data_IF_335315152778
#
_entry.id   IF_335315152778
#
_cell.length_a   1.000
_cell.length_b   1.000
_cell.length_c   1.000
_cell.angle_alpha   90.00
_cell.angle_beta   90.00
_cell.angle_gamma   90.00
#
_symmetry.space_group_name_H-M   'P 1'
#
loop_
_entity.id
_entity.type
_entity.pdbx_description
1 polymer ?
#
# COMPACT_ATOMS: atom_id res chain seq x y z
N UNK A 1 22.09 7.40 5.10
CA UNK A 1 22.32 6.50 4.48
C UNK A 1 22.15 6.77 2.66
N UNK A 2 23.32 6.35 2.30
CA UNK A 2 23.04 6.97 0.52
C UNK A 2 23.13 5.58 -0.02
N UNK A 3 21.51 5.60 -0.36
CA UNK A 3 21.00 4.05 -1.43
C UNK A 3 22.02 4.46 -3.16
N UNK A 4 23.05 3.56 -3.04
CA UNK A 4 23.67 3.17 -4.68
C UNK A 4 23.19 2.96 -5.87
N UNK A 5 22.67 3.71 -6.98
CA UNK A 5 22.02 2.87 -8.20
C UNK A 5 22.43 1.64 -7.91
N UNK A 6 23.60 0.54 -7.82
CA UNK A 6 23.85 -0.36 -8.33
C UNK A 6 23.04 -1.10 -6.77
N UNK A 7 22.72 -0.53 -5.92
CA UNK A 7 21.67 -1.62 -4.70
C UNK A 7 20.62 -1.69 -4.71
N UNK A 8 20.28 -0.93 -5.90
CA UNK A 8 18.48 -1.15 -6.63
C UNK A 8 18.73 -1.59 -7.35
N UNK A 9 17.22 -2.13 -7.49
CA UNK A 9 16.88 -3.61 -8.67
C UNK A 9 15.62 -2.95 -8.72
N UNK A 10 15.30 -2.56 -10.47
CA UNK A 10 13.67 -2.65 -10.42
C UNK A 10 13.12 -3.73 -11.17
N UNK A 11 12.11 -4.45 -10.70
CA UNK A 11 11.64 -5.53 -11.55
C UNK A 11 10.15 -4.97 -11.81
N UNK A 12 10.62 -5.81 -12.98
CA UNK A 12 8.71 -5.50 -14.16
C UNK A 12 8.38 -7.21 -13.94
N UNK A 13 7.23 -7.12 -13.74
CA UNK A 13 6.69 -8.50 -13.62
C UNK A 13 5.54 -7.83 -15.01
N UNK A 14 5.81 -8.98 -15.95
CA UNK A 14 4.90 -8.96 -17.39
C UNK A 14 4.30 -10.04 -17.84
N UNK A 15 3.16 -10.28 -18.38
CA UNK A 15 2.10 -11.06 -18.76
C UNK A 15 3.19 -11.80 -19.88
N UNK A 16 3.25 -11.15 -20.90
CA UNK A 16 4.06 -11.59 -22.18
C UNK A 16 5.41 -10.49 -22.41
N UNK A 17 6.15 -11.75 -23.19
CA UNK A 17 8.07 -11.39 -23.20
C UNK A 17 7.39 -10.04 -24.29
N UNK A 18 8.54 -8.61 -23.70
CA UNK A 18 7.89 -7.47 -24.42
C UNK A 18 9.10 -6.99 -25.29
N UNK A 19 9.20 -8.01 -26.50
CA UNK A 19 10.08 -7.94 -27.14
C UNK A 19 10.42 -6.87 -28.24
N UNK A 20 9.67 -5.49 -28.06
CA UNK A 20 9.65 -4.40 -28.62
C UNK A 20 10.78 -3.59 -27.86
N UNK A 21 10.19 -3.48 -26.45
CA UNK A 21 11.30 -2.95 -25.37
C UNK A 21 12.42 -3.11 -25.43
N UNK A 22 12.65 -4.38 -25.32
CA UNK A 22 13.63 -5.68 -25.36
C UNK A 22 14.86 -5.19 -26.94
N UNK A 23 14.51 -4.71 -27.23
CA UNK A 23 14.91 -4.18 -29.03
C UNK A 23 15.29 -2.71 -28.75
N UNK A 24 14.37 -2.10 -28.67
CA UNK A 24 14.70 -0.76 -27.91
C UNK A 24 15.64 -0.45 -27.03
N UNK A 25 15.75 -1.58 -25.96
CA UNK A 25 16.82 -1.30 -25.22
C UNK A 25 17.76 -1.68 -25.77
N UNK A 26 17.99 -2.31 -26.47
CA UNK A 26 19.81 -3.37 -27.05
C UNK A 26 19.80 -2.13 -27.85
N UNK A 27 19.25 -1.49 -28.94
CA UNK A 27 19.61 -0.35 -30.21
C UNK A 27 20.03 0.60 -29.40
N UNK A 28 19.22 0.95 -28.39
CA UNK A 28 19.54 2.36 -27.73
C UNK A 28 20.19 2.89 -26.87
N UNK A 29 20.69 1.74 -25.36
CA UNK A 29 21.50 1.46 -24.99
C UNK A 29 22.51 0.50 -24.81
N UNK A 30 22.74 -0.60 -26.15
CA UNK A 30 23.28 -1.69 -25.82
C UNK A 30 23.28 -2.83 -24.58
N UNK A 31 22.20 -2.71 -24.12
CA UNK A 31 21.77 -3.10 -22.89
C UNK A 31 21.99 -5.01 -23.14
N UNK A 32 22.56 -5.75 -22.53
CA UNK A 32 22.13 -7.23 -22.48
C UNK A 32 21.02 -7.35 -21.94
N UNK A 33 20.17 -8.94 -22.17
CA UNK A 33 19.51 -9.59 -21.64
C UNK A 33 19.73 -10.77 -21.68
N UNK A 34 20.00 -11.15 -20.03
CA UNK A 34 20.20 -12.78 -19.60
C UNK A 34 19.19 -13.59 -18.63
N UNK A 35 18.95 -14.62 -19.70
CA UNK A 35 17.31 -15.00 -18.72
C UNK A 35 18.46 -16.14 -17.93
N UNK A 36 18.42 -15.76 -16.22
CA UNK A 36 18.95 -16.53 -15.32
C UNK A 36 17.80 -17.74 -15.07
N UNK A 37 16.86 -17.76 -14.87
CA UNK A 37 15.99 -18.84 -14.80
C UNK A 37 14.86 -18.93 -15.85
N UNK A 38 14.14 -19.96 -15.93
CA UNK A 38 12.54 -19.96 -17.08
C UNK A 38 11.90 -18.54 -16.69
N UNK A 39 11.85 -17.54 -17.01
CA UNK A 39 10.72 -16.47 -16.67
C UNK A 39 11.12 -15.42 -16.37
N UNK A 40 12.98 -15.46 -15.76
CA UNK A 40 13.28 -14.62 -15.04
C UNK A 40 14.32 -14.23 -15.69
N UNK A 41 14.85 -12.54 -16.26
CA UNK A 41 15.33 -12.10 -16.98
C UNK A 41 16.13 -10.78 -16.54
N UNK A 42 17.23 -10.66 -16.38
CA UNK A 42 18.03 -9.33 -16.23
C UNK A 42 18.57 -8.20 -17.25
N UNK A 43 18.15 -7.32 -17.45
CA UNK A 43 18.81 -6.18 -18.26
C UNK A 43 20.02 -5.71 -18.07
N UNK A 44 21.29 -5.71 -18.43
CA UNK A 44 22.72 -5.06 -17.94
C UNK A 44 22.67 -3.56 -18.69
N UNK A 45 23.86 -2.55 -18.36
CA UNK A 45 23.94 -1.56 -18.66
C UNK A 45 22.92 -0.70 -18.85
N UNK A 46 22.29 -0.34 -17.57
CA UNK A 46 21.12 0.13 -16.78
C UNK A 46 21.94 1.08 -15.78
N UNK A 47 21.05 2.45 -15.70
CA UNK A 47 21.77 3.11 -14.29
C UNK A 47 21.01 2.07 -13.11
N UNK A 48 20.12 1.53 -13.21
CA UNK A 48 19.96 0.25 -11.79
C UNK A 48 19.79 -0.94 -12.82
N UNK A 49 19.95 -2.04 -11.88
CA UNK A 49 19.92 -3.50 -12.54
C UNK A 49 18.25 -3.62 -13.00
N UNK A 50 17.91 -3.99 -13.88
CA UNK A 50 16.22 -4.15 -14.41
C UNK A 50 16.31 -5.88 -13.93
N UNK A 51 14.96 -5.84 -13.35
CA UNK A 51 14.17 -7.39 -13.39
C UNK A 51 13.19 -7.60 -14.29
N UNK A 52 13.25 -8.60 -15.11
CA UNK A 52 11.89 -9.06 -15.68
C UNK A 52 11.49 -10.12 -15.77
N UNK A 53 10.27 -10.23 -15.01
CA UNK A 53 9.60 -11.72 -14.62
C UNK A 53 8.32 -11.92 -15.87
N UNK A 54 8.35 -13.08 -16.78
CA UNK A 54 7.59 -13.88 -17.23
C UNK A 54 6.78 -14.69 -16.79
N UNK A 55 5.23 -14.10 -16.46
CA UNK A 55 4.54 -14.85 -15.22
C UNK A 55 4.20 -16.04 -16.09
N UNK A 56 4.22 -16.44 -17.21
CA UNK A 56 3.54 -17.36 -18.23
C UNK A 56 4.79 -18.46 -18.50
N UNK A 57 6.26 -17.99 -18.13
CA UNK A 57 7.28 -18.99 -18.29
C UNK A 57 7.85 -19.66 -16.76
N UNK A 58 7.21 -18.57 -15.74
CA UNK A 58 7.44 -19.24 -14.09
C UNK A 58 6.74 -20.51 -13.94
N UNK A 59 7.44 -21.61 -13.85
CA UNK A 59 6.59 -22.43 -12.74
C UNK A 59 5.60 -22.28 -11.28
N UNK A 60 4.56 -22.09 -11.53
CA UNK A 60 3.85 -21.91 -10.48
C UNK A 60 4.74 -23.21 -9.32
N UNK A 61 4.83 -24.00 -9.37
CA UNK A 61 5.44 -24.73 -8.03
C UNK A 61 6.96 -24.92 -7.58
N UNK A 62 7.97 -24.13 -8.78
CA UNK A 62 9.14 -24.13 -8.59
C UNK A 62 8.72 -22.22 -7.77
N UNK A 63 7.91 -21.45 -8.37
CA UNK A 63 7.89 -19.99 -7.62
C UNK A 63 6.92 -19.46 -7.34
N UNK A 64 6.29 -20.54 -6.25
CA UNK A 64 4.93 -20.32 -5.82
C UNK A 64 4.78 -18.84 -5.87
N UNK A 65 5.62 -17.84 -5.07
CA UNK A 65 5.84 -15.97 -4.87
C UNK A 65 5.37 -15.54 -6.36
N UNK A 66 5.92 -16.00 -6.79
CA UNK A 66 6.78 -15.15 -8.45
C UNK A 66 5.66 -15.24 -9.24
N UNK A 67 5.22 -16.43 -9.64
CA UNK A 67 4.21 -16.56 -10.00
C UNK A 67 2.44 -16.20 -10.48
N UNK A 68 2.62 -15.54 -8.91
CA UNK A 68 1.27 -15.04 -8.01
C UNK A 68 1.51 -13.79 -8.00
N UNK A 69 2.35 -13.16 -8.48
CA UNK A 69 2.58 -11.36 -8.73
C UNK A 69 1.43 -10.80 -9.75
N UNK A 70 0.31 -11.50 -10.38
CA UNK A 70 -0.68 -11.09 -11.03
C UNK A 70 -2.06 -10.74 -10.07
N UNK A 71 -2.87 -10.03 -10.76
CA UNK A 71 -4.44 -9.29 -10.66
C UNK A 71 -5.49 -10.64 -10.57
N UNK A 72 -5.05 -11.41 -11.67
CA UNK A 72 -6.15 -12.63 -11.96
C UNK A 72 -5.86 -13.67 -11.13
N UNK A 73 -5.29 -13.88 -10.05
CA UNK A 73 -5.53 -14.99 -9.32
C UNK A 73 -6.69 -16.12 -8.99
N UNK A 74 -6.79 -17.37 -8.94
CA UNK A 74 -7.69 -18.10 -8.67
C UNK A 74 -7.41 -18.56 -7.33
N UNK A 75 -8.56 -18.77 -6.52
CA UNK A 75 -8.90 -19.59 -4.87
C UNK A 75 -7.65 -20.73 -5.23
N UNK A 76 -8.55 -21.32 -5.52
CA UNK A 76 -7.96 -22.85 -5.44
C UNK A 76 -6.52 -23.05 -6.05
N UNK A 77 -6.36 -22.52 -7.04
CA UNK A 77 -5.47 -22.95 -7.62
C UNK A 77 -3.97 -22.01 -7.58
N UNK A 78 -4.48 -20.84 -7.09
CA UNK A 78 -2.91 -19.69 -6.56
C UNK A 78 -3.39 -19.78 -4.88
N UNK A 79 -4.53 -19.45 -4.54
CA UNK A 79 -4.25 -19.00 -3.23
C UNK A 79 -4.17 -19.77 -2.09
N UNK A 80 -5.00 -20.85 -2.63
CA UNK A 80 -4.72 -22.13 -1.32
C UNK A 80 -3.50 -22.52 -1.25
N UNK A 81 -2.31 -22.87 -2.15
CA UNK A 81 -0.88 -23.12 -2.23
C UNK A 81 -0.11 -22.19 -1.18
N UNK A 82 -0.23 -20.73 -1.90
CA UNK A 82 0.69 -19.93 -1.17
C UNK A 82 -0.17 -19.65 0.44
N UNK A 83 -1.28 -19.72 0.72
CA UNK A 83 -1.35 -20.08 2.16
C UNK A 83 -0.75 -20.83 2.80
N UNK A 84 -0.45 -22.19 2.64
CA UNK A 84 -0.04 -23.80 2.71
C UNK A 84 1.56 -23.50 2.59
N UNK A 85 2.33 -22.14 1.56
CA UNK A 85 3.83 -21.92 1.82
C UNK A 85 4.05 -21.25 2.76
N UNK A 86 3.23 -20.17 2.70
CA UNK A 86 3.41 -18.89 4.24
C UNK A 86 3.04 -19.59 5.38
N UNK A 87 2.21 -21.16 5.75
CA UNK A 87 1.66 -21.42 7.13
C UNK A 87 3.15 -21.50 7.64
N UNK A 88 3.67 -21.30 8.96
CA UNK A 88 4.56 -21.29 9.95
C UNK A 88 5.52 -20.72 9.36
N UNK A 89 5.75 -19.23 8.65
CA UNK A 89 6.49 -18.67 8.23
C UNK A 89 6.03 -17.31 8.96
N UNK A 90 4.96 -16.81 9.23
CA UNK A 90 4.53 -15.80 9.72
C UNK A 90 5.15 -14.45 10.34
N UNK A 91 6.47 -14.98 11.21
CA UNK A 91 7.27 -14.10 11.73
C UNK A 91 8.73 -13.88 10.65
N UNK A 92 8.46 -14.54 9.42
CA UNK A 92 9.71 -14.03 8.80
C UNK A 92 9.48 -12.72 7.83
N UNK A 93 10.13 -11.84 8.00
CA UNK A 93 10.07 -10.66 7.45
C UNK A 93 10.08 -10.64 5.31
N UNK A 94 10.52 -11.69 5.24
CA UNK A 94 10.42 -11.60 3.73
C UNK A 94 9.59 -12.23 3.33
N UNK A 95 8.62 -12.92 4.25
CA UNK A 95 7.40 -13.83 3.56
C UNK A 95 6.75 -13.18 3.85
N UNK A 96 7.16 -12.58 5.05
CA UNK A 96 5.53 -11.41 5.33
C UNK A 96 5.49 -10.48 4.21
N UNK A 97 6.35 -9.52 3.27
CA UNK A 97 6.64 -8.97 2.68
C UNK A 97 6.07 -9.38 1.24
N UNK A 98 6.99 -10.43 0.79
CA UNK A 98 5.86 -11.02 -0.64
C UNK A 98 4.81 -11.43 -0.18
N UNK A 99 3.64 -11.82 0.80
CA UNK A 99 2.75 -12.33 1.08
C UNK A 99 1.96 -10.46 0.93
N UNK A 100 2.33 -9.74 1.61
CA UNK A 100 1.49 -8.29 1.76
C UNK A 100 1.67 -7.36 0.62
N UNK A 101 2.28 -8.03 -0.42
CA UNK A 101 2.54 -7.48 -2.04
C UNK A 101 1.53 -8.37 -2.79
N UNK A 102 1.40 -9.66 -2.60
CA UNK A 102 0.25 -10.05 -2.91
C UNK A 102 -0.89 -10.16 -3.06
N UNK A 103 -1.29 -9.99 -1.25
CA UNK A 103 -2.47 -9.23 -1.12
C UNK A 103 -3.17 -8.10 -1.24
N UNK A 104 -1.86 -7.47 -1.33
CA UNK A 104 -2.42 -5.66 -2.18
C UNK A 104 -2.61 -5.85 -3.26
N UNK A 105 -1.89 -6.37 -4.46
CA UNK A 105 -2.36 -6.15 -5.49
C UNK A 105 -3.43 -6.80 -5.98
N UNK A 106 -3.91 -7.36 -5.30
CA UNK A 106 -5.05 -8.83 -5.63
C UNK A 106 -6.17 -7.77 -4.80
N UNK A 107 -6.12 -6.86 -3.92
CA UNK A 107 -7.40 -6.45 -2.61
C UNK A 107 -8.74 -6.39 -3.60
N UNK A 108 -9.24 -5.85 -4.37
CA UNK A 108 -10.09 -6.42 -5.46
C UNK A 108 -11.30 -7.16 -5.00
N UNK A 109 -10.41 -8.08 -5.58
CA UNK A 109 -10.87 -9.42 -5.73
C UNK A 109 -11.06 -10.39 -4.06
N UNK A 110 -10.00 -10.14 -3.07
CA UNK A 110 -10.53 -10.15 -1.64
C UNK A 110 -11.54 -9.93 -1.17
N UNK A 111 -12.37 -8.57 -1.89
CA UNK A 111 -13.35 -8.21 -1.03
C UNK A 111 -14.74 -8.21 -1.85
N UNK A 112 -15.08 -8.98 -2.94
CA UNK A 112 -16.12 -9.34 -3.43
C UNK A 112 -16.20 -10.97 -3.78
N UNK A 113 -15.45 -11.40 -3.60
CA UNK A 113 -15.27 -13.22 -2.81
C UNK A 113 -15.65 -13.21 -1.84
N UNK A 114 -16.91 -13.34 -1.22
CA UNK A 114 -17.26 -13.70 0.15
C UNK A 114 -17.37 -14.93 0.29
N UNK A 115 -16.49 -15.92 -0.42
CA UNK A 115 -16.53 -17.48 -0.12
C UNK A 115 -14.87 -17.67 -0.01
N UNK A 116 -14.28 -16.91 0.03
CA UNK A 116 -12.94 -17.35 0.16
C UNK A 116 -12.40 -17.81 1.50
N UNK A 117 -12.54 -19.02 1.45
CA UNK A 117 -11.44 -20.35 2.69
C UNK A 117 -11.21 -19.40 3.68
N UNK A 118 -12.06 -19.84 5.05
CA UNK A 118 -11.65 -20.34 6.26
C UNK A 118 -10.28 -20.33 6.83
N UNK A 119 -9.36 -20.69 5.57
CA UNK A 119 -7.61 -21.58 6.35
C UNK A 119 -6.83 -19.76 6.19
N UNK A 120 -7.57 -19.06 4.83
CA UNK A 120 -6.53 -17.50 4.73
C UNK A 120 -7.21 -16.68 5.89
N UNK A 121 -8.94 -16.42 6.12
CA UNK A 121 -9.33 -15.55 6.87
C UNK A 121 -8.65 -16.41 8.62
N UNK A 122 -8.89 -16.88 8.95
CA UNK A 122 -8.01 -17.69 10.28
C UNK A 122 -6.48 -17.17 10.09
N UNK A 123 -5.94 -17.25 9.37
CA UNK A 123 -3.99 -17.11 9.22
C UNK A 123 -3.98 -15.82 8.99
N UNK A 124 -4.60 -14.59 8.23
CA UNK A 124 -4.64 -13.69 8.54
C UNK A 124 -5.67 -12.86 9.26
N UNK A 125 -6.61 -13.35 10.09
CA UNK A 125 -7.88 -12.72 11.18
C UNK A 125 -7.21 -11.68 11.78
N UNK A 126 -5.94 -11.93 12.61
CA UNK A 126 -5.45 -10.94 13.57
C UNK A 126 -5.08 -9.19 12.53
N UNK A 127 -4.51 -10.14 11.26
CA UNK A 127 -3.96 -8.38 10.41
C UNK A 127 -4.71 -7.76 9.64
N UNK A 128 -5.99 -8.70 9.58
CA UNK A 128 -7.43 -8.33 8.63
C UNK A 128 -8.42 -7.25 10.12
N UNK A 129 -8.38 -7.77 11.33
CA UNK A 129 -9.04 -7.00 12.11
C UNK A 129 -8.32 -5.63 12.30
N UNK A 130 -7.24 -5.91 12.81
CA UNK A 130 -5.96 -4.46 13.26
C UNK A 130 -6.06 -3.58 11.97
N UNK A 131 -5.99 -4.13 10.48
CA UNK A 131 -6.72 -2.92 9.49
C UNK A 131 -7.68 -2.73 9.75
N UNK A 132 -8.63 -3.25 9.77
CA UNK A 132 -10.14 -3.45 9.87
C UNK A 132 -10.41 -1.30 10.67
N UNK A 133 -9.78 -2.11 12.60
CA UNK A 133 -9.61 -1.67 13.31
C UNK A 133 -9.14 0.03 13.16
N UNK A 134 -7.58 0.13 12.65
CA UNK A 134 -7.31 1.13 11.81
C UNK A 134 -7.90 1.85 10.99
N UNK A 135 -8.98 1.20 10.42
CA UNK A 135 -9.45 1.83 9.16
C UNK A 135 -10.73 2.48 9.73
N UNK A 136 -11.24 2.14 10.86
CA UNK A 136 -12.48 2.47 11.58
C UNK A 136 -11.63 3.99 12.24
N UNK A 137 -10.67 3.82 13.21
CA UNK A 137 -10.25 4.61 13.72
C UNK A 137 -9.85 6.18 12.94
N UNK A 138 -9.02 5.70 11.46
CA UNK A 138 -8.86 6.78 10.87
C UNK A 138 -10.17 7.23 10.25
N UNK A 139 -11.18 6.13 9.97
CA UNK A 139 -12.52 6.88 9.62
C UNK A 139 -12.90 7.80 10.66
N UNK A 140 -12.89 7.93 11.88
CA UNK A 140 -13.16 8.29 13.06
C UNK A 140 -12.99 9.79 13.19
N UNK A 141 -11.51 9.71 12.99
CA UNK A 141 -10.69 11.31 12.65
C UNK A 141 -10.95 12.21 11.81
N UNK A 142 -11.02 11.52 10.70
CA UNK A 142 -11.62 12.41 9.55
C UNK A 142 -12.14 12.89 9.40
N UNK A 143 -13.34 11.85 10.24
CA UNK A 143 -15.08 12.36 9.85
C UNK A 143 -15.07 13.50 11.26
N UNK A 144 -14.50 13.24 12.51
CA UNK A 144 -14.25 14.68 13.33
C UNK A 144 -13.26 15.93 12.64
N UNK A 145 -12.45 15.41 11.88
CA UNK A 145 -11.66 16.66 11.40
C UNK A 145 -12.33 17.53 10.73
N UNK A 146 -13.36 16.94 9.71
CA UNK A 146 -14.17 16.94 8.47
C UNK A 146 -15.12 18.41 9.57
N UNK A 147 -15.60 17.59 10.38
CA UNK A 147 -17.22 18.17 11.00
C UNK A 147 -16.46 19.93 11.78
N UNK A 148 -15.30 19.69 12.08
CA UNK A 148 -14.57 20.54 12.65
C UNK A 148 -14.43 21.30 11.55
N UNK A 149 -13.83 21.29 10.64
CA UNK A 149 -13.63 22.64 9.31
C UNK A 149 -15.22 23.02 8.59
N UNK A 150 -16.20 22.38 8.86
CA UNK A 150 -17.34 22.57 8.51
C UNK A 150 -17.91 23.75 9.14
N UNK A 151 -17.65 23.20 10.90
CA UNK A 151 -18.17 24.39 11.68
C UNK A 151 -17.78 25.45 11.66
N UNK A 152 -16.60 25.59 11.15
CA UNK A 152 -15.46 26.69 11.38
C UNK A 152 -15.44 27.64 9.90
N UNK A 153 -15.79 26.97 9.21
CA UNK A 153 -15.90 27.56 7.64
C UNK A 153 -17.60 28.32 7.75
N UNK A 154 -18.44 28.31 8.63
CA UNK A 154 -19.48 29.02 8.66
C UNK A 154 -19.06 30.12 9.79
N UNK A 155 -18.02 30.13 10.16
CA UNK A 155 -17.61 31.48 10.86
C UNK A 155 -16.61 32.54 10.21
N UNK A 156 -16.49 31.94 9.42
CA UNK A 156 -15.47 32.63 7.85
C UNK A 156 -14.62 31.64 7.53
N UNK A 157 -13.58 32.36 6.65
CA UNK A 157 -12.47 31.80 5.96
C UNK A 157 -11.75 31.03 6.61
N UNK A 158 -11.33 29.76 7.15
CA UNK A 158 -10.63 29.17 7.85
C UNK A 158 -9.02 29.21 7.35
N UNK A 159 -8.31 29.49 7.94
CA UNK A 159 -6.53 29.92 7.80
C UNK A 159 -6.20 28.10 7.47
N UNK A 160 -5.51 28.46 6.17
CA UNK A 160 -4.80 27.26 5.92
C UNK A 160 -3.83 26.60 7.12
N UNK A 161 -3.25 27.30 8.16
CA UNK A 161 -2.39 26.92 8.84
C UNK A 161 -3.28 25.86 9.66
N UNK A 162 -3.94 26.46 10.12
CA UNK A 162 -5.22 25.76 11.17
C UNK A 162 -6.19 24.50 10.64
N UNK A 163 -6.66 24.75 9.55
CA UNK A 163 -6.95 23.12 8.64
C UNK A 163 -5.53 22.56 8.66
N UNK A 164 -4.41 22.79 8.19
CA UNK A 164 -3.25 21.53 8.45
C UNK A 164 -3.39 21.01 9.94
N UNK A 165 -3.14 21.92 10.82
CA UNK A 165 -3.26 21.46 11.72
C UNK A 165 -4.11 20.66 12.53
N UNK A 166 -5.34 21.17 11.95
CA UNK A 166 -6.58 19.81 12.33
C UNK A 166 -6.40 18.68 11.81
N UNK A 167 -5.90 18.36 10.57
CA UNK A 167 -5.57 16.85 9.87
C UNK A 167 -4.75 16.52 9.86
N UNK A 168 -3.44 17.35 10.88
CA UNK A 168 -2.36 16.19 11.58
C UNK A 168 -2.39 15.97 13.05
N UNK A 169 -3.79 16.43 13.65
CA UNK A 169 -4.07 15.67 14.73
C UNK A 169 -4.40 14.19 14.24
N UNK A 170 -3.78 13.46 15.40
CA UNK A 170 -4.43 12.14 15.93
C UNK A 170 -4.71 11.45 16.81
N UNK A 171 -4.75 12.23 17.75
CA UNK A 171 -5.75 12.12 19.29
C UNK A 171 -7.31 12.53 18.89
N UNK A 172 -7.98 11.39 19.12
CA UNK A 172 -9.35 11.65 18.69
C UNK A 172 -9.99 12.32 20.00
N UNK A 173 -9.46 12.17 21.25
CA UNK A 173 -9.77 13.17 22.44
C UNK A 173 -9.85 14.27 21.82
N UNK A 174 -8.48 14.75 21.57
CA UNK A 174 -8.38 16.54 21.51
C UNK A 174 -9.08 16.81 20.24
N UNK A 175 -9.30 15.80 18.72
CA UNK A 175 -10.22 16.13 17.63
C UNK A 175 -11.58 16.21 18.41
N UNK A 176 -12.23 15.78 19.27
CA UNK A 176 -13.35 15.65 20.22
C UNK A 176 -13.67 16.71 20.78
N UNK A 177 -12.61 17.64 21.08
CA UNK A 177 -12.69 18.45 22.33
C UNK A 177 -13.02 19.84 21.77
N UNK A 178 -11.83 19.87 20.12
CA UNK A 178 -12.11 20.71 19.04
C UNK A 178 -13.31 20.74 18.44
N UNK A 179 -13.91 19.88 18.40
CA UNK A 179 -15.52 19.70 17.74
C UNK A 179 -16.63 20.36 18.25
N UNK A 180 -16.24 20.04 20.28
CA UNK A 180 -16.90 21.03 20.57
C UNK A 180 -17.18 22.80 20.93
N UNK A 181 -15.57 22.98 20.66
CA UNK A 181 -15.51 23.90 20.82
C UNK A 181 -15.61 24.85 19.50
N UNK A 182 -15.19 24.25 18.35
CA UNK A 182 -15.87 24.85 17.11
C UNK A 182 -17.15 25.24 16.60
N UNK A 183 -18.02 24.14 17.59
CA UNK A 183 -19.21 23.98 17.60
C UNK A 183 -19.96 25.87 19.21
N UNK A 184 -18.96 26.39 19.71
CA UNK A 184 -19.37 26.86 20.33
C UNK A 184 -18.52 28.24 20.03
N UNK A 185 -17.65 28.11 19.32
CA UNK A 185 -17.49 29.17 18.76
C UNK A 185 -17.52 29.95 18.06
N UNK A 186 -17.47 31.46 18.52
CA UNK A 186 -18.81 32.68 17.78
C UNK A 186 -17.56 33.52 16.68
N UNK A 187 -16.54 33.17 16.82
CA UNK A 187 -15.61 33.52 15.42
C UNK A 187 -14.04 32.77 15.70
N UNK A 188 -13.00 32.51 14.04
CA UNK A 188 -12.31 31.43 14.11
C UNK A 188 -11.00 32.32 15.09
N UNK A 189 -11.30 33.53 15.85
CA UNK A 189 -10.26 33.62 16.60
C UNK A 189 -10.53 33.26 18.28
N UNK A 190 -11.62 33.02 18.38
CA UNK A 190 -12.16 32.94 20.01
C UNK A 190 -11.64 30.69 19.69
N UNK A 191 -11.50 29.49 18.65
CA UNK A 191 -11.64 29.13 18.35
C UNK A 191 -10.25 28.82 18.48
N UNK A 192 -8.69 29.40 17.68
CA UNK A 192 -7.71 29.56 17.90
C UNK A 192 -6.92 29.85 19.28
N UNK A 193 -8.03 30.76 19.86
CA UNK A 193 -7.35 30.95 21.56
C UNK A 193 -7.70 30.16 22.48
N UNK A 194 -8.97 29.12 22.38
CA UNK A 194 -9.36 28.30 23.44
C UNK A 194 -9.04 27.15 22.48
N UNK A 195 -8.27 26.54 21.87
CA UNK A 195 -7.18 25.69 21.32
C UNK A 195 -5.38 25.29 21.04
N UNK A 196 -5.22 26.95 22.10
CA UNK A 196 -3.72 27.48 22.23
C UNK A 196 -3.31 27.78 21.10
N UNK A 197 -3.57 27.70 19.93
CA UNK A 197 -3.18 28.79 18.83
C UNK A 197 -3.14 30.20 19.44
N UNK A 198 -2.44 30.64 19.45
CA UNK A 198 -1.96 32.26 19.51
C UNK A 198 -0.91 32.39 18.64
N UNK A 199 -1.63 32.98 17.41
CA UNK A 199 -0.52 33.36 16.38
C UNK A 199 0.62 34.54 16.92
N UNK A 200 1.81 33.87 16.21
CA UNK A 200 2.77 34.39 16.85
C UNK A 200 3.28 35.29 15.34
#
# INVERSE_FOLDING_TARGET
MKILPSEITITLVVNQYPGKLIKFLRETYGSEITEEFPGIYYISKLLFKVQLLIIHQLSPEETIWLSRLRSDLEIQKDIEPLAKAYKGKEQDPVYEAAMDLVIRANWKKYKEGCDLCNALEELFADKLEQREQLGIERGIERGIERSIIELLSELGPVPDALRERIILQKDVNVLTAWLKLAARSKSIADFQKDTGSSTS
#
